data_IF_927648583836
#
_entry.id   IF_927648583836
#
_cell.length_a   1.000
_cell.length_b   1.000
_cell.length_c   1.000
_cell.angle_alpha   90.00
_cell.angle_beta   90.00
_cell.angle_gamma   90.00
#
_symmetry.space_group_name_H-M   'P 1'
#
loop_
_entity.id
_entity.type
_entity.pdbx_description
1 polymer ?
#
# COMPACT_ATOMS: atom_id res chain seq x y z
N UNK A 1 7.68 6.55 15.50
CA UNK A 1 7.64 6.91 14.58
C UNK A 1 8.53 7.44 13.32
N UNK A 2 7.70 7.92 12.03
CA UNK A 2 8.70 7.50 10.79
C UNK A 2 9.92 7.96 11.00
N UNK A 3 9.81 9.27 11.41
CA UNK A 3 10.82 10.75 11.29
C UNK A 3 12.40 9.73 12.46
N UNK A 4 11.66 8.98 13.16
CA UNK A 4 12.62 8.72 14.36
C UNK A 4 13.49 7.04 14.05
N UNK A 5 12.85 6.31 13.16
CA UNK A 5 13.31 5.00 11.92
C UNK A 5 14.36 5.66 11.13
N UNK A 6 13.78 6.97 10.51
CA UNK A 6 14.89 7.53 9.36
C UNK A 6 15.65 7.81 9.81
N UNK A 7 16.01 8.83 10.78
CA UNK A 7 16.87 9.29 11.70
C UNK A 7 18.08 8.17 12.12
N UNK A 8 17.82 6.67 12.59
CA UNK A 8 18.52 5.36 12.79
C UNK A 8 18.83 4.91 11.49
N UNK A 9 18.65 5.00 10.34
CA UNK A 9 19.14 4.69 8.65
C UNK A 9 20.36 5.97 8.63
N UNK A 10 20.00 7.16 8.81
CA UNK A 10 20.96 7.87 8.54
C UNK A 10 21.69 8.34 9.65
N UNK A 11 21.94 7.70 10.89
CA UNK A 11 22.84 7.23 11.41
C UNK A 11 24.10 6.22 10.98
N UNK A 12 23.40 5.42 10.60
CA UNK A 12 23.44 4.02 10.23
C UNK A 12 24.39 3.82 9.30
N UNK A 13 24.44 5.01 8.15
CA UNK A 13 24.48 5.57 7.23
C UNK A 13 25.74 6.65 6.63
N UNK A 14 25.92 7.47 8.25
CA UNK A 14 26.41 8.38 8.79
C UNK A 14 26.31 10.10 7.90
N UNK A 15 25.01 9.88 7.54
CA UNK A 15 24.26 10.90 7.05
C UNK A 15 23.41 11.81 7.97
N UNK A 16 23.83 13.07 7.62
CA UNK A 16 22.65 13.74 8.25
C UNK A 16 21.43 14.09 7.31
N UNK A 17 20.43 14.77 7.98
CA UNK A 17 19.27 15.45 7.41
C UNK A 17 19.30 16.23 6.01
N UNK A 18 20.43 17.24 5.73
CA UNK A 18 20.50 17.86 4.64
C UNK A 18 21.49 16.93 3.73
N UNK A 19 21.68 16.00 4.00
CA UNK A 19 22.14 14.99 2.87
C UNK A 19 21.64 14.24 2.23
N UNK A 20 20.34 13.50 3.35
CA UNK A 20 19.42 13.18 2.67
C UNK A 20 18.48 14.15 2.30
N UNK A 21 18.42 14.94 1.54
CA UNK A 21 17.67 16.19 1.36
C UNK A 21 18.14 16.60 -0.53
N UNK A 22 19.63 16.66 0.07
CA UNK A 22 20.47 16.40 -1.22
C UNK A 22 20.60 15.46 -2.22
N UNK A 23 20.42 14.34 -1.68
CA UNK A 23 20.69 12.64 -2.32
C UNK A 23 19.51 12.44 -3.04
N UNK A 24 18.20 12.90 -2.37
CA UNK A 24 16.78 12.75 -3.11
C UNK A 24 16.53 13.86 -3.99
N UNK A 25 17.27 14.86 -4.00
CA UNK A 25 16.97 15.90 -4.83
C UNK A 25 15.85 16.57 -4.72
N UNK A 26 15.52 16.87 -3.04
CA UNK A 26 14.53 17.66 -3.07
C UNK A 26 14.67 19.05 -1.61
N UNK A 27 13.78 20.03 -1.80
CA UNK A 27 13.94 20.89 -0.47
C UNK A 27 13.34 20.50 0.56
N UNK A 28 14.54 20.88 1.88
CA UNK A 28 14.54 20.60 2.94
C UNK A 28 13.11 20.83 3.90
N UNK A 29 12.60 21.91 3.68
CA UNK A 29 10.92 22.12 3.71
C UNK A 29 10.28 20.81 3.58
N UNK A 30 10.19 20.70 2.41
CA UNK A 30 9.45 19.19 1.81
C UNK A 30 9.71 17.74 2.71
N UNK A 31 10.73 17.96 2.93
CA UNK A 31 11.91 16.52 3.56
C UNK A 31 11.27 16.44 4.64
N UNK A 32 11.04 17.74 5.79
CA UNK A 32 11.11 17.68 6.72
C UNK A 32 8.91 17.49 6.83
N UNK A 33 8.48 18.23 6.30
CA UNK A 33 6.90 17.74 5.68
C UNK A 33 6.71 16.49 5.60
N UNK A 34 7.43 15.43 4.94
CA UNK A 34 7.33 14.19 4.79
C UNK A 34 7.49 13.24 6.20
N UNK A 35 8.81 13.93 6.74
CA UNK A 35 8.91 13.10 8.34
C UNK A 35 7.81 13.45 9.34
N UNK A 36 7.51 14.56 8.92
CA UNK A 36 6.58 15.07 9.94
C UNK A 36 5.28 14.09 10.16
N UNK A 37 4.89 13.42 9.02
CA UNK A 37 3.87 12.69 8.91
C UNK A 37 3.67 11.61 9.42
N UNK A 38 2.61 10.97 10.20
CA UNK A 38 2.89 9.54 10.92
C UNK A 38 3.09 8.21 9.65
N UNK A 39 1.86 8.98 8.69
CA UNK A 39 1.97 7.79 7.77
C UNK A 39 3.16 8.32 6.48
N UNK A 40 4.54 7.59 5.82
CA UNK A 40 5.00 7.48 4.78
C UNK A 40 4.64 8.08 3.34
N UNK A 41 5.33 8.66 2.83
CA UNK A 41 4.22 9.28 1.18
C UNK A 41 5.32 8.20 0.21
N UNK A 42 4.17 7.26 -0.81
CA UNK A 42 4.88 6.77 -2.02
C UNK A 42 5.75 7.79 -2.60
N UNK A 43 5.78 8.86 -3.08
CA UNK A 43 7.39 9.72 -3.39
C UNK A 43 8.24 9.44 -2.78
N UNK A 44 8.35 9.41 -1.21
CA UNK A 44 9.29 9.54 -0.41
C UNK A 44 9.93 7.80 0.07
N UNK A 45 8.98 7.18 -0.29
CA UNK A 45 9.50 5.75 -0.56
C UNK A 45 10.59 5.08 -1.78
N UNK A 46 9.73 5.56 -2.89
CA UNK A 46 10.53 5.28 -4.52
C UNK A 46 11.75 6.38 -4.02
N UNK A 47 12.00 7.43 -3.44
CA UNK A 47 13.32 8.26 -3.58
C UNK A 47 13.78 7.47 -2.66
N UNK A 48 13.72 6.71 -1.67
CA UNK A 48 14.19 5.67 0.05
C UNK A 48 14.56 4.84 -1.28
N UNK A 49 14.40 3.82 -1.78
CA UNK A 49 14.09 2.89 -2.85
C UNK A 49 14.80 2.87 -4.10
N UNK A 50 15.21 4.05 -4.36
CA UNK A 50 16.22 4.80 -5.55
C UNK A 50 17.70 4.80 -4.84
N UNK A 51 17.09 5.46 -3.87
CA UNK A 51 19.14 5.70 -3.11
C UNK A 51 19.66 4.27 -2.44
N UNK A 52 18.44 3.77 -1.75
CA UNK A 52 19.02 2.63 -0.94
C UNK A 52 18.05 1.16 -1.39
N UNK A 53 18.57 0.49 -2.69
CA UNK A 53 17.56 -0.66 -2.86
C UNK A 53 17.60 -1.71 -2.10
N UNK A 54 18.78 -1.52 -0.90
CA UNK A 54 18.87 -2.75 -0.24
C UNK A 54 17.55 -2.47 1.03
N UNK A 55 17.20 -1.29 1.31
CA UNK A 55 16.47 -0.80 2.50
C UNK A 55 15.35 -1.43 3.05
N UNK A 56 15.19 -2.36 3.98
CA UNK A 56 14.33 -2.67 4.58
C UNK A 56 13.26 -1.84 4.78
N UNK A 57 12.05 -2.54 3.99
CA UNK A 57 10.87 -1.39 3.89
C UNK A 57 10.03 -2.24 4.99
N UNK A 58 9.95 -3.23 5.47
CA UNK A 58 9.20 -3.69 6.70
C UNK A 58 9.40 -3.35 8.07
N UNK A 59 10.84 -3.00 8.04
CA UNK A 59 11.12 -1.86 8.97
C UNK A 59 10.91 -1.02 8.74
N UNK A 60 10.72 0.37 8.22
CA UNK A 60 10.20 1.23 7.99
C UNK A 60 8.88 1.82 7.85
N UNK A 61 7.46 0.66 7.08
CA UNK A 61 6.38 0.85 7.41
C UNK A 61 5.64 0.57 8.27
N UNK A 62 6.48 -0.99 9.34
CA UNK A 62 5.62 -1.56 10.24
C UNK A 62 5.75 -1.14 11.34
N UNK A 63 4.48 -0.51 12.09
CA UNK A 63 4.32 -0.08 13.09
C UNK A 63 3.92 -0.16 14.51
N UNK A 64 5.00 0.08 15.28
CA UNK A 64 5.29 -0.33 16.62
C UNK A 64 3.79 -0.96 17.28
N UNK A 65 2.28 -0.01 17.16
CA UNK A 65 1.16 -0.26 17.64
C UNK A 65 0.62 -1.40 16.80
N UNK A 66 1.03 -1.85 15.76
CA UNK A 66 -0.33 -3.03 14.68
C UNK A 66 0.66 -3.70 14.43
N UNK A 67 0.18 -5.24 15.14
CA UNK A 67 0.88 -6.49 14.91
C UNK A 67 0.82 -7.02 13.19
N UNK A 68 -0.11 -6.18 12.55
CA UNK A 68 -0.59 -6.41 11.09
C UNK A 68 -0.77 -5.24 10.37
N UNK A 69 0.41 -4.70 9.27
CA UNK A 69 0.09 -4.14 8.43
C UNK A 69 -1.30 -4.11 8.17
N UNK A 70 -2.16 -3.41 8.16
CA UNK A 70 -3.57 -3.72 7.06
C UNK A 70 -2.99 -3.15 6.07
N UNK A 71 -3.41 -3.96 4.95
CA UNK A 71 -3.17 -3.66 3.45
C UNK A 71 -4.36 -2.81 3.34
N UNK A 72 -4.48 -1.04 4.24
CA UNK A 72 -5.16 -0.51 3.00
C UNK A 72 -5.15 -0.61 2.07
N UNK A 73 -6.11 -1.65 1.05
CA UNK A 73 -5.99 -1.93 -0.23
C UNK A 73 -5.96 -0.30 -1.25
N UNK A 74 -5.35 -0.62 -1.73
CA UNK A 74 -5.10 1.09 -2.28
C UNK A 74 -7.08 1.03 -2.82
N UNK A 75 -6.92 2.45 -2.12
CA UNK A 75 -8.39 3.10 -2.67
C UNK A 75 -7.59 3.83 -3.90
N UNK A 76 -7.64 2.79 -4.99
CA UNK A 76 -8.13 3.50 -6.29
C UNK A 76 -9.48 4.00 -6.07
N UNK A 77 -9.51 5.41 -6.24
CA UNK A 77 -10.48 6.25 -6.04
C UNK A 77 -11.97 4.94 -6.83
N UNK A 78 -12.47 4.52 -6.61
CA UNK A 78 -13.69 4.30 -6.68
C UNK A 78 -14.91 5.64 -6.07
N UNK A 79 -15.30 6.26 -7.72
CA UNK A 79 -16.02 7.28 -7.66
C UNK A 79 -17.42 6.61 -7.62
N UNK A 80 -18.15 7.69 -6.75
CA UNK A 80 -19.66 7.16 -6.10
C UNK A 80 -20.51 6.41 -7.26
N UNK A 81 -20.02 5.41 -7.27
CA UNK A 81 -20.71 4.42 -8.16
C UNK A 81 -21.56 3.26 -7.00
N UNK A 82 -21.70 3.27 -6.47
CA UNK A 82 -21.75 2.17 -5.54
C UNK A 82 -23.64 1.86 -5.21
N UNK A 83 -23.95 1.95 -6.65
CA UNK A 83 -25.35 1.25 -6.65
C UNK A 83 -25.32 -0.21 -7.95
N UNK A 84 -23.87 -0.24 -8.69
CA UNK A 84 -24.05 -1.58 -9.65
C UNK A 84 -23.65 -2.25 -9.15
N UNK A 85 -22.81 -2.62 -8.13
CA UNK A 85 -21.96 -3.53 -7.83
C UNK A 85 -22.77 -4.75 -7.27
N UNK A 86 -23.86 -4.71 -6.43
CA UNK A 86 -24.85 -5.35 -5.79
C UNK A 86 -25.50 -6.40 -6.97
N UNK A 87 -26.17 -5.35 -7.52
CA UNK A 87 -26.70 -5.99 -8.91
C UNK A 87 -26.00 -6.75 -9.95
N UNK A 88 -24.77 -6.46 -10.50
CA UNK A 88 -24.04 -7.14 -11.11
C UNK A 88 -23.23 -8.26 -10.32
N UNK A 89 -22.84 -8.70 -9.14
CA UNK A 89 -22.42 -9.61 -8.01
C UNK A 89 -24.22 -10.80 -7.92
N UNK A 90 -25.38 -10.14 -8.28
CA UNK A 90 -26.94 -10.91 -8.09
C UNK A 90 -26.52 -11.46 -9.15
N UNK A 91 -26.29 -10.71 -10.59
CA UNK A 91 -26.41 -11.51 -12.04
C UNK A 91 -25.83 -12.19 -11.80
N UNK A 92 -24.68 -12.21 -11.58
CA UNK A 92 -23.21 -13.55 -11.63
C UNK A 92 -23.39 -14.66 -10.82
N UNK A 93 -24.04 -14.34 -9.80
CA UNK A 93 -24.65 -15.27 -8.81
C UNK A 93 -25.84 -16.29 -9.95
N UNK A 94 -26.64 -15.69 -9.78
CA UNK A 94 -27.74 -16.48 -10.85
C UNK A 94 -27.58 -17.21 -11.91
N UNK A 95 -26.65 -16.84 -12.85
CA UNK A 95 -25.95 -17.43 -13.66
C UNK A 95 -24.98 -18.53 -13.47
N UNK A 96 -24.38 -18.59 -12.69
CA UNK A 96 -23.54 -19.58 -11.98
C UNK A 96 -24.26 -20.79 -11.52
N UNK A 97 -25.45 -20.59 -10.34
CA UNK A 97 -26.64 -21.36 -10.02
C UNK A 97 -27.11 -21.99 -11.63
N UNK A 98 -27.86 -20.84 -12.85
CA UNK A 98 -28.72 -21.80 -13.58
C UNK A 98 -27.48 -22.98 -14.01
N UNK A 99 -26.04 -22.61 -14.54
CA UNK A 99 -25.25 -23.42 -15.23
C UNK A 99 -24.82 -24.78 -14.01
N UNK A 100 -24.67 -24.30 -12.78
CA UNK A 100 -24.29 -25.48 -12.17
C UNK A 100 -25.69 -26.73 -12.10
N UNK A 101 -27.20 -26.03 -12.09
CA UNK A 101 -28.23 -26.68 -12.08
C UNK A 101 -28.42 -27.90 -13.54
N UNK A 102 -28.00 -27.20 -14.52
CA UNK A 102 -28.28 -27.95 -15.91
C UNK A 102 -27.08 -28.86 -15.63
N UNK A 103 -25.58 -28.59 -15.51
CA UNK A 103 -24.48 -30.17 -15.47
C UNK A 103 -24.98 -30.93 -14.14
N UNK A 104 -26.20 -30.75 -13.11
CA UNK A 104 -26.75 -31.94 -12.65
C UNK A 104 -27.41 -32.29 -12.74
N UNK A 105 -28.33 -31.55 -13.63
CA UNK A 105 -29.42 -32.19 -14.77
C UNK A 105 -28.93 -33.52 -15.41
N UNK A 106 -27.64 -32.83 -16.07
CA UNK A 106 -26.48 -33.70 -17.30
C UNK A 106 -26.08 -35.17 -16.30
N UNK A 107 -25.70 -34.67 -15.46
CA UNK A 107 -24.87 -35.68 -14.25
C UNK A 107 -25.61 -36.53 -13.84
N UNK A 108 -27.15 -36.48 -13.48
CA UNK A 108 -27.98 -37.14 -13.47
C UNK A 108 -28.59 -38.40 -13.75
N UNK A 109 -28.55 -38.22 -15.75
CA UNK A 109 -29.25 -38.48 -16.51
C UNK A 109 -28.02 -39.67 -17.12
N UNK A 110 -26.72 -39.95 -16.56
CA UNK A 110 -26.43 -40.94 -17.18
C UNK A 110 -26.30 -41.92 -15.48
#
# INVERSE_FOLDING_TARGET
MLETKIRNILTLKGMNKKDLAAKIEVQESLLSKWLSKDKITAAFLYKLIELWPELDLNYLLKDESNDYIIEDSISLVAEPGEKNTAAMINYHAEEIEKHTNALKKITKTI
#
